data_IF_912813326840
#
_entry.id   IF_912813326840
#
_cell.length_a   1.000
_cell.length_b   1.000
_cell.length_c   1.000
_cell.angle_alpha   90.00
_cell.angle_beta   90.00
_cell.angle_gamma   90.00
#
_symmetry.space_group_name_H-M   'P 1'
#
loop_
_entity.id
_entity.type
_entity.pdbx_description
1 polymer ?
#
# COMPACT_ATOMS: atom_id res chain seq x y z
N UNK A 1 -29.06 18.31 16.18
CA UNK A 1 -27.95 17.63 15.69
C UNK A 1 -28.18 16.14 16.29
N UNK A 2 -28.00 15.38 16.37
CA UNK A 2 -27.93 13.55 17.27
C UNK A 2 -26.33 13.60 16.60
N UNK A 3 -25.63 12.44 17.98
CA UNK A 3 -24.63 12.41 18.18
C UNK A 3 -24.48 10.79 18.45
N UNK A 4 -24.36 9.89 18.25
CA UNK A 4 -24.56 8.57 17.96
C UNK A 4 -23.13 8.25 18.65
N UNK A 5 -23.11 7.81 20.10
CA UNK A 5 -21.52 7.35 20.62
C UNK A 5 -22.17 5.24 20.81
N UNK A 6 -20.85 4.86 20.26
CA UNK A 6 -20.73 3.36 20.79
C UNK A 6 -19.87 3.27 21.16
N UNK A 7 -19.65 2.38 22.74
CA UNK A 7 -17.99 2.66 23.58
C UNK A 7 -17.46 1.06 22.33
N UNK A 8 -16.20 0.99 21.81
CA UNK A 8 -15.87 -0.25 21.27
C UNK A 8 -14.80 -0.72 22.33
N UNK A 9 -14.51 -1.60 22.26
CA UNK A 9 -13.56 -2.05 22.95
C UNK A 9 -12.34 -2.78 22.20
N UNK A 10 -11.18 -2.49 22.73
CA UNK A 10 -10.06 -2.88 21.66
C UNK A 10 -10.03 -4.11 20.57
N UNK A 11 -10.98 -5.15 21.19
CA UNK A 11 -11.34 -6.47 20.17
C UNK A 11 -12.16 -5.61 19.12
N UNK A 12 -12.94 -5.50 19.35
CA UNK A 12 -13.93 -4.71 18.48
C UNK A 12 -13.20 -3.63 17.24
N UNK A 13 -12.49 -3.20 17.44
CA UNK A 13 -11.25 -2.15 16.66
C UNK A 13 -10.34 -2.82 15.86
N UNK A 14 -10.29 -4.09 16.87
CA UNK A 14 -9.01 -4.66 15.74
C UNK A 14 -10.18 -5.48 14.92
N UNK A 15 -11.01 -6.18 15.27
CA UNK A 15 -11.97 -6.62 14.23
C UNK A 15 -12.63 -5.87 13.03
N UNK A 16 -13.11 -4.36 13.27
CA UNK A 16 -13.45 -3.93 11.99
C UNK A 16 -12.17 -3.28 11.12
N UNK A 17 -10.94 -2.99 11.65
CA UNK A 17 -9.94 -2.42 10.97
C UNK A 17 -9.87 -4.02 10.16
N UNK A 18 -9.60 -4.97 10.47
CA UNK A 18 -9.22 -6.56 9.93
C UNK A 18 -10.73 -6.85 8.97
N UNK A 19 -11.43 -6.47 9.02
CA UNK A 19 -12.43 -7.57 8.60
C UNK A 19 -12.37 -7.17 6.80
N UNK A 20 -12.06 -5.65 6.52
CA UNK A 20 -12.16 -5.62 5.13
C UNK A 20 -10.69 -5.60 4.59
N UNK A 21 -9.48 -6.31 5.10
CA UNK A 21 -8.24 -6.19 4.90
C UNK A 21 -8.04 -7.10 3.05
N UNK A 22 -8.64 -8.06 3.93
CA UNK A 22 -8.61 -9.48 3.05
C UNK A 22 -9.33 -9.07 1.82
N UNK A 23 -10.12 -8.59 1.89
CA UNK A 23 -11.25 -7.97 0.13
C UNK A 23 -10.02 -7.24 -0.60
N UNK A 24 -9.72 -6.20 0.37
CA UNK A 24 -8.93 -5.09 -0.17
C UNK A 24 -7.43 -5.62 -1.17
N UNK A 25 -6.82 -6.83 -0.22
CA UNK A 25 -5.70 -7.33 -0.80
C UNK A 25 -5.87 -8.53 -1.72
N UNK A 26 -7.21 -9.06 -1.98
CA UNK A 26 -7.54 -9.54 -3.10
C UNK A 26 -8.21 -9.22 -4.16
N UNK A 27 -9.10 -7.45 -4.37
CA UNK A 27 -8.60 -6.93 -5.42
C UNK A 27 -7.43 -6.02 -5.87
N UNK A 28 -7.25 -5.71 -5.23
CA UNK A 28 -5.30 -5.70 -5.33
C UNK A 28 -4.44 -6.72 -5.94
N UNK A 29 -4.62 -7.55 -5.49
CA UNK A 29 -3.70 -8.93 -6.66
C UNK A 29 -4.77 -9.14 -7.60
N UNK A 30 -5.77 -8.93 -8.01
CA UNK A 30 -6.48 -8.96 -9.26
C UNK A 30 -6.24 -7.99 -10.09
N UNK A 31 -5.74 -7.00 -9.69
CA UNK A 31 -5.75 -5.41 -10.00
C UNK A 31 -4.52 -5.37 -11.08
N UNK A 32 -3.47 -5.76 -10.02
CA UNK A 32 -1.78 -5.41 -10.44
C UNK A 32 -1.47 -7.36 -10.88
N UNK A 33 -2.19 -7.86 -10.71
CA UNK A 33 -1.67 -9.45 -11.79
C UNK A 33 -1.09 -10.01 -11.01
N UNK A 34 -1.24 -10.40 -9.31
CA UNK A 34 -0.35 -11.13 -8.52
C UNK A 34 -1.33 -12.44 -8.24
N UNK A 35 -2.18 -12.66 -8.95
CA UNK A 35 -2.42 -14.21 -8.71
C UNK A 35 -1.69 -15.40 -8.30
N UNK A 36 -2.32 -16.84 -8.26
CA UNK A 36 -1.78 -17.65 -8.09
C UNK A 36 -0.43 -17.93 -9.02
N UNK A 37 -0.58 -17.78 -10.32
CA UNK A 37 0.11 -18.20 -11.40
C UNK A 37 1.21 -16.82 -11.72
N UNK A 38 1.31 -15.83 -10.97
CA UNK A 38 2.13 -14.61 -10.74
C UNK A 38 2.75 -14.90 -9.26
N UNK A 39 2.45 -16.32 -8.65
CA UNK A 39 3.32 -16.05 -7.09
C UNK A 39 4.36 -17.61 -7.63
N UNK A 40 3.72 -18.00 -8.48
CA UNK A 40 4.13 -19.44 -8.84
C UNK A 40 6.07 -18.74 -9.60
N UNK A 41 5.39 -17.96 -10.90
CA UNK A 41 6.42 -17.34 -11.63
C UNK A 41 7.21 -16.63 -10.90
N UNK A 42 7.07 -15.70 -9.64
CA UNK A 42 7.95 -15.14 -8.91
C UNK A 42 8.72 -16.27 -8.16
N UNK A 43 8.63 -17.15 -7.43
CA UNK A 43 9.29 -18.34 -6.72
C UNK A 43 10.11 -18.74 -8.21
N UNK A 44 9.44 -19.14 -9.12
CA UNK A 44 10.43 -19.69 -10.52
C UNK A 44 11.77 -18.78 -10.60
N UNK A 45 11.49 -17.63 -10.55
CA UNK A 45 12.67 -16.74 -10.87
C UNK A 45 13.37 -16.79 -9.68
N UNK A 46 13.06 -16.65 -8.60
CA UNK A 46 13.97 -16.65 -7.51
C UNK A 46 14.83 -17.89 -7.10
N UNK A 47 14.25 -19.02 -7.72
CA UNK A 47 15.36 -20.43 -7.86
C UNK A 47 15.77 -20.03 -8.68
N UNK A 48 15.69 -19.71 -9.99
CA UNK A 48 16.74 -19.44 -10.97
C UNK A 48 17.74 -18.57 -10.86
N UNK A 49 18.22 -17.41 -9.86
CA UNK A 49 18.63 -16.25 -9.56
C UNK A 49 19.81 -17.34 -8.40
N UNK A 50 18.85 -17.59 -7.43
CA UNK A 50 19.45 -18.33 -6.78
C UNK A 50 20.22 -19.68 -6.89
N UNK A 51 20.18 -20.02 -7.84
CA UNK A 51 20.82 -21.45 -8.81
C UNK A 51 22.02 -20.88 -9.33
N UNK A 52 22.20 -19.21 -9.60
CA UNK A 52 23.06 -19.31 -10.67
C UNK A 52 24.27 -18.39 -9.40
N UNK A 53 23.77 -17.96 -8.47
CA UNK A 53 24.66 -17.40 -7.39
C UNK A 53 25.21 -18.52 -6.30
N UNK A 54 26.80 -18.27 -6.21
CA UNK A 54 27.80 -19.51 -6.10
C UNK A 54 27.93 -19.36 -4.29
N UNK A 55 27.72 -18.14 -4.17
CA UNK A 55 27.58 -17.89 -2.59
C UNK A 55 26.46 -18.26 -1.37
N UNK A 56 26.48 -19.15 -0.50
CA UNK A 56 25.32 -20.03 0.07
C UNK A 56 24.52 -18.12 0.99
N UNK A 57 25.21 -17.64 1.60
CA UNK A 57 24.16 -16.33 1.77
C UNK A 57 23.84 -15.44 1.14
N UNK A 58 24.39 -14.87 -0.03
CA UNK A 58 23.31 -14.59 -1.31
C UNK A 58 22.06 -15.53 -1.59
N UNK A 59 22.37 -16.68 -1.40
CA UNK A 59 21.42 -17.67 -2.08
C UNK A 59 20.52 -17.71 -1.13
N UNK A 60 20.59 -17.63 0.32
CA UNK A 60 19.48 -17.55 1.31
C UNK A 60 18.93 -15.97 1.13
N UNK A 61 19.63 -15.14 1.26
CA UNK A 61 18.64 -13.89 1.02
C UNK A 61 17.84 -13.75 -0.14
N UNK A 62 18.31 -14.15 -1.22
CA UNK A 62 17.08 -13.95 -2.49
C UNK A 62 15.95 -15.07 -2.40
N UNK A 63 16.12 -16.03 -1.35
CA UNK A 63 14.60 -17.29 -1.37
C UNK A 63 14.58 -16.92 0.06
N UNK A 64 14.71 -16.22 0.94
CA UNK A 64 14.38 -16.02 1.95
C UNK A 64 13.30 -14.34 1.66
N UNK A 65 13.64 -13.09 0.92
CA UNK A 65 12.82 -12.28 0.36
C UNK A 65 11.73 -12.43 -0.20
N UNK A 66 11.94 -14.00 -1.78
CA UNK A 66 10.42 -14.27 -2.11
C UNK A 66 10.02 -14.87 -0.82
N UNK A 67 10.27 -15.84 -0.13
CA UNK A 67 9.79 -16.55 0.59
C UNK A 67 8.85 -15.37 1.61
N UNK A 68 9.70 -14.68 2.20
CA UNK A 68 8.26 -13.10 2.95
C UNK A 68 7.07 -12.62 2.14
N UNK A 69 7.77 -12.13 0.04
CA UNK A 69 6.63 -11.82 -0.46
C UNK A 69 5.32 -12.41 -0.59
N UNK A 70 5.29 -14.15 0.06
CA UNK A 70 4.27 -15.11 -0.26
C UNK A 70 3.65 -15.10 1.06
N UNK A 71 2.38 -14.76 0.99
CA UNK A 71 1.15 -14.25 1.63
C UNK A 71 0.60 -15.15 2.25
N UNK A 72 1.06 -16.20 3.17
CA UNK A 72 0.16 -16.98 4.23
C UNK A 72 -0.44 -17.56 3.63
N UNK A 73 -0.35 -18.90 2.84
CA UNK A 73 -0.23 -20.28 2.88
C UNK A 73 0.06 -20.56 1.88
N UNK A 74 1.09 -20.12 0.63
CA UNK A 74 2.12 -20.82 -0.23
C UNK A 74 1.72 -22.28 0.57
N UNK A 75 0.93 -23.07 0.18
CA UNK A 75 0.77 -24.51 0.39
C UNK A 75 1.77 -25.25 -0.01
N UNK A 76 2.09 -26.34 1.01
CA UNK A 76 3.65 -27.15 -0.03
C UNK A 76 2.56 -27.28 -1.42
N UNK A 77 2.28 -27.38 -1.68
CA UNK A 77 1.63 -27.75 -3.24
C UNK A 77 2.22 -26.80 -3.71
N UNK A 78 1.45 -25.31 -3.77
CA UNK A 78 2.30 -23.81 -4.87
C UNK A 78 3.65 -24.61 -4.86
N UNK A 79 4.16 -24.82 -3.64
CA UNK A 79 5.62 -24.18 -3.61
C UNK A 79 6.17 -26.07 -5.15
N UNK A 80 5.42 -26.96 -4.29
CA UNK A 80 5.58 -28.42 -4.95
C UNK A 80 5.25 -28.29 -6.61
N UNK A 81 4.09 -27.25 -6.80
CA UNK A 81 3.63 -27.06 -8.36
C UNK A 81 4.89 -26.10 -8.82
N UNK A 82 5.10 -24.93 -8.18
CA UNK A 82 6.22 -23.95 -9.05
C UNK A 82 7.63 -24.63 -9.18
N UNK A 83 8.30 -25.75 -8.67
CA UNK A 83 9.12 -26.27 -8.50
C UNK A 83 9.24 -27.48 -9.60
N UNK A 84 7.99 -27.96 -9.87
CA UNK A 84 8.11 -29.28 -10.56
C UNK A 84 8.82 -30.21 -10.37
N UNK A 85 9.37 -31.45 -11.42
CA UNK A 85 9.86 -32.41 -11.09
C UNK A 85 11.68 -32.30 -10.84
N UNK A 86 11.98 -31.67 -9.92
CA UNK A 86 13.31 -31.47 -10.16
C UNK A 86 14.22 -32.48 -10.29
N UNK A 87 15.43 -32.85 -10.72
CA UNK A 87 16.34 -33.86 -10.34
C UNK A 87 17.03 -33.85 -9.63
N UNK A 88 17.17 -35.08 -9.00
CA UNK A 88 18.26 -35.55 -7.38
C UNK A 88 19.49 -34.76 -7.65
N UNK A 89 19.70 -34.18 -6.46
CA UNK A 89 21.78 -33.59 -6.61
C UNK A 89 21.77 -31.85 -6.95
N UNK A 90 20.64 -31.52 -7.66
CA UNK A 90 20.49 -30.36 -8.45
C UNK A 90 20.73 -29.09 -6.92
N UNK A 91 21.19 -28.01 -7.91
CA UNK A 91 21.11 -26.36 -6.83
C UNK A 91 19.50 -26.66 -6.52
N UNK A 92 18.91 -26.52 -7.66
CA UNK A 92 17.26 -26.53 -7.57
C UNK A 92 16.83 -27.17 -6.59
N UNK A 93 17.38 -28.36 -6.39
CA UNK A 93 16.54 -29.08 -5.53
C UNK A 93 16.87 -28.51 -3.82
N UNK A 94 18.29 -28.19 -3.34
CA UNK A 94 18.51 -28.10 -2.56
C UNK A 94 18.11 -26.44 -2.35
N UNK A 95 17.43 -25.43 -2.77
CA UNK A 95 17.09 -24.31 -2.85
C UNK A 95 15.29 -25.25 -2.28
N UNK A 96 14.69 -25.45 -2.92
CA UNK A 96 13.42 -26.59 -2.76
C UNK A 96 13.11 -26.56 -1.35
N UNK A 97 14.38 -27.66 -0.70
CA UNK A 97 14.22 -28.12 0.40
C UNK A 97 14.70 -27.07 1.55
N UNK A 98 15.55 -26.08 1.22
CA UNK A 98 15.70 -25.22 2.01
C UNK A 98 14.08 -23.82 2.16
N UNK A 99 13.50 -23.48 1.34
CA UNK A 99 12.24 -22.69 1.44
C UNK A 99 11.47 -23.86 1.86
N UNK A 100 10.96 -25.27 2.18
CA UNK A 100 10.24 -25.93 2.74
C UNK A 100 11.10 -25.97 4.53
N UNK A 101 11.90 -25.91 4.75
CA UNK A 101 12.43 -25.90 6.15
C UNK A 101 12.14 -24.70 6.58
N UNK A 102 11.71 -23.05 5.66
CA UNK A 102 11.46 -22.02 5.90
C UNK A 102 10.00 -21.98 6.58
N UNK A 103 9.17 -22.51 5.64
CA UNK A 103 7.34 -22.76 5.69
C UNK A 103 7.54 -23.68 7.19
N UNK A 104 8.76 -24.85 7.46
CA UNK A 104 8.38 -25.75 8.84
C UNK A 104 8.93 -24.42 9.84
N UNK A 105 9.43 -23.73 9.90
CA UNK A 105 10.26 -23.07 10.93
C UNK A 105 8.97 -21.51 11.34
N UNK A 106 8.15 -21.41 9.82
CA UNK A 106 7.00 -20.51 10.05
C UNK A 106 5.96 -21.01 10.95
N UNK A 107 5.79 -21.83 10.74
CA UNK A 107 4.53 -22.87 11.28
C UNK A 107 4.60 -23.08 12.47
N UNK A 108 5.51 -22.93 13.30
CA UNK A 108 6.22 -23.53 14.83
C UNK A 108 6.45 -22.27 15.04
N UNK A 109 6.61 -20.88 14.66
CA UNK A 109 6.91 -19.85 15.31
C UNK A 109 5.13 -19.16 15.62
N UNK A 110 4.36 -19.40 14.35
CA UNK A 110 3.22 -19.20 14.81
C UNK A 110 2.56 -19.93 15.95
N UNK A 111 2.62 -20.58 15.63
CA UNK A 111 2.32 -22.10 16.93
C UNK A 111 2.72 -21.69 18.58
N UNK A 112 3.78 -20.95 18.52
CA UNK A 112 4.22 -20.51 19.76
C UNK A 112 4.33 -19.45 20.24
N UNK A 113 3.88 -18.11 19.15
CA UNK A 113 3.57 -17.34 19.35
C UNK A 113 1.59 -17.42 19.96
N UNK A 114 1.11 -18.28 19.03
CA UNK A 114 -0.37 -18.21 19.70
C UNK A 114 -0.72 -19.27 20.82
N UNK A 115 0.61 -19.93 21.72
CA UNK A 115 0.81 -19.99 23.09
C UNK A 115 1.04 -19.66 23.79
N UNK A 116 1.61 -18.47 23.67
CA UNK A 116 1.93 -17.42 24.02
C UNK A 116 1.36 -16.23 24.70
N UNK A 117 0.32 -15.79 23.40
CA UNK A 117 -1.05 -15.02 23.37
C UNK A 117 -2.03 -15.82 24.24
N UNK A 118 -1.85 -17.31 24.78
CA UNK A 118 -3.29 -17.72 25.50
C UNK A 118 -2.81 -17.46 27.02
N UNK A 119 -1.46 -17.77 27.45
CA UNK A 119 -0.92 -18.00 28.42
C UNK A 119 -1.22 -16.41 29.19
N UNK A 120 -0.33 -15.74 28.60
CA UNK A 120 -0.82 -14.07 29.37
C UNK A 120 -2.51 -13.99 29.70
N UNK A 121 -3.31 -14.60 28.43
CA UNK A 121 -4.50 -14.16 28.67
C UNK A 121 -5.13 -14.97 30.54
N UNK A 122 -4.99 -16.53 30.48
CA UNK A 122 -5.00 -16.79 32.11
C UNK A 122 -4.08 -15.99 32.79
N UNK A 123 -3.37 -15.25 32.95
CA UNK A 123 -2.57 -14.97 33.91
C UNK A 123 -3.22 -13.77 34.20
N UNK A 124 -4.20 -13.15 33.34
CA UNK A 124 -4.69 -12.32 33.81
C UNK A 124 -5.70 -12.14 34.81
N UNK A 125 -6.83 -13.42 34.84
CA UNK A 125 -7.99 -14.01 35.26
C UNK A 125 -7.38 -14.49 36.61
N UNK A 126 -6.52 -15.12 37.39
CA UNK A 126 -6.51 -15.11 38.73
C UNK A 126 -6.02 -14.19 39.62
N UNK A 127 -6.53 -13.11 39.65
CA UNK A 127 -5.94 -11.98 40.38
C UNK A 127 -7.36 -10.71 40.53
N UNK A 128 -8.69 -11.34 40.92
CA UNK A 128 -9.80 -10.94 41.41
C UNK A 128 -10.67 -12.15 42.33
N UNK A 129 -10.31 -12.16 43.35
CA UNK A 129 -11.28 -12.07 44.68
C UNK A 129 -10.39 -11.99 46.14
N UNK A 130 -11.26 -10.23 46.15
CA UNK A 130 -11.88 -10.49 47.65
C UNK A 130 -12.48 -8.61 47.83
N UNK A 131 -13.38 -8.69 48.22
CA UNK A 131 -14.93 -8.24 48.97
C UNK A 131 -14.65 -6.07 49.55
N UNK A 132 -16.14 -6.02 48.52
CA UNK A 132 -17.00 -5.60 49.24
C UNK A 132 -16.88 -3.62 50.16
N UNK A 133 -17.32 -3.06 49.02
CA UNK A 133 -18.26 -2.03 50.86
C UNK A 133 -18.11 -0.73 50.53
N UNK A 134 -19.50 -0.44 50.03
CA UNK A 134 -20.49 1.12 50.34
C UNK A 134 -20.28 2.41 49.86
N UNK A 135 -20.60 3.59 49.43
CA UNK A 135 -21.00 5.21 49.03
C UNK A 135 -20.06 5.98 48.29
N UNK A 136 -20.65 6.20 47.60
CA UNK A 136 -21.47 7.36 46.79
C UNK A 136 -19.79 8.51 47.08
N UNK A 137 -20.55 9.48 45.56
CA UNK A 137 -20.15 10.92 45.53
C UNK A 137 -18.52 11.17 44.75
N UNK A 138 -18.54 11.67 43.51
CA UNK A 138 -17.48 12.79 42.90
C UNK A 138 -16.06 12.15 42.60
N UNK A 139 -16.43 10.93 41.46
CA UNK A 139 -14.96 10.65 40.56
C UNK A 139 -15.38 11.26 38.86
N UNK A 140 -14.74 12.06 38.73
CA UNK A 140 -14.55 12.44 37.27
C UNK A 140 -14.81 10.86 36.82
N UNK A 141 -15.44 11.16 35.46
CA UNK A 141 -15.55 9.79 34.62
C UNK A 141 -13.70 9.35 33.72
N UNK A 142 -13.48 8.56 34.22
CA UNK A 142 -12.41 7.57 34.04
C UNK A 142 -12.89 7.39 32.28
N UNK A 143 -12.35 8.13 31.47
CA UNK A 143 -12.47 7.93 29.93
C UNK A 143 -11.59 6.61 29.83
N UNK A 144 -11.02 6.23 30.49
CA UNK A 144 -9.29 5.17 30.28
C UNK A 144 -9.95 3.95 31.01
N UNK A 145 -11.31 3.67 31.64
CA UNK A 145 -11.48 2.53 32.46
C UNK A 145 -12.05 1.79 31.21
N UNK A 146 -11.39 0.06 31.42
CA UNK A 146 -11.43 -0.79 30.58
C UNK A 146 -13.42 -0.91 30.45
N UNK A 147 -13.67 -0.70 29.54
CA UNK A 147 -15.05 -0.91 28.82
C UNK A 147 -15.25 -2.22 29.28
N UNK A 148 -16.31 -2.29 30.19
CA UNK A 148 -16.85 -3.72 30.87
C UNK A 148 -17.60 -4.02 29.71
N UNK A 149 -17.59 -5.48 29.59
CA UNK A 149 -18.65 -6.24 28.68
C UNK A 149 -19.92 -6.32 28.27
N UNK A 150 -20.12 -5.46 29.45
CA UNK A 150 -21.85 -5.16 29.80
C UNK A 150 -22.11 -3.68 29.15
N UNK A 151 -21.38 -3.52 28.79
CA UNK A 151 -21.42 -1.85 28.19
C UNK A 151 -21.43 -1.78 26.61
N UNK A 152 -20.51 -2.45 26.55
CA UNK A 152 -20.14 -3.32 25.11
C UNK A 152 -21.29 -3.39 24.10
N UNK A 153 -21.89 -2.53 23.41
CA UNK A 153 -23.22 -2.47 22.59
C UNK A 153 -24.38 -1.45 22.70
N UNK A 154 -24.16 -0.78 24.12
CA UNK A 154 -25.05 -0.09 24.36
C UNK A 154 -24.53 1.32 23.37
N UNK A 155 -25.82 2.19 22.71
CA UNK A 155 -25.59 3.20 22.13
C UNK A 155 -25.90 4.23 23.02
N UNK A 156 -25.08 5.28 23.15
CA UNK A 156 -25.26 6.62 23.91
C UNK A 156 -25.64 7.88 22.36
N UNK A 157 -26.78 8.67 22.96
CA UNK A 157 -27.08 9.56 22.27
C UNK A 157 -27.18 10.69 22.66
N UNK A 158 -26.86 12.08 21.85
CA UNK A 158 -26.63 13.37 22.20
C UNK A 158 -27.52 14.07 21.77
N UNK A 159 -28.42 14.89 22.01
CA UNK A 159 -28.46 15.93 21.32
C UNK A 159 -27.61 17.15 21.49
N UNK A 160 -26.73 17.71 20.14
CA UNK A 160 -26.47 19.05 20.18
C UNK A 160 -27.35 20.03 19.03
N UNK A 161 -27.09 21.22 20.21
CA UNK A 161 -27.73 22.51 19.86
C UNK A 161 -26.62 23.46 19.77
N UNK A 162 -26.61 23.96 18.52
CA UNK A 162 -25.71 25.05 18.08
C UNK A 162 -26.55 26.15 17.99
N UNK A 163 -25.81 27.05 18.66
CA UNK A 163 -26.73 28.52 18.40
C UNK A 163 -25.49 29.19 18.54
N UNK A 164 -25.67 30.44 17.27
CA UNK A 164 -25.19 31.11 16.92
C UNK A 164 -25.46 32.63 16.94
N UNK A 165 -24.55 33.49 17.48
CA UNK A 165 -24.68 35.06 17.76
C UNK A 165 -23.74 35.81 17.40
N UNK A 166 -23.69 37.06 16.58
CA UNK A 166 -23.20 37.59 15.39
C UNK A 166 -23.65 38.86 16.26
N UNK A 167 -22.14 40.04 16.91
CA UNK A 167 -22.60 41.34 17.59
C UNK A 167 -23.62 40.95 18.73
N UNK A 168 -23.89 39.80 19.87
CA UNK A 168 -24.41 39.83 20.35
C UNK A 168 -26.38 39.20 19.87
N UNK A 169 -26.68 39.33 18.53
CA UNK A 169 -28.19 39.08 17.95
C UNK A 169 -27.52 37.65 17.52
N UNK A 170 -28.93 36.71 17.97
CA UNK A 170 -28.93 35.10 17.67
C UNK A 170 -29.46 34.87 15.76
N UNK A 171 -28.17 34.21 15.63
CA UNK A 171 -28.22 34.08 13.78
C UNK A 171 -28.41 32.58 13.72
N UNK A 172 -29.40 32.17 12.59
CA UNK A 172 -29.51 30.68 12.40
C UNK A 172 -28.20 30.46 10.97
N UNK A 173 -27.67 31.39 10.39
CA UNK A 173 -26.68 31.24 9.97
C UNK A 173 -25.97 32.55 9.39
N UNK A 174 -25.40 32.98 10.00
CA UNK A 174 -24.11 34.06 9.45
C UNK A 174 -24.20 34.21 8.35
N UNK A 175 -24.81 35.17 7.61
CA UNK A 175 -23.81 35.26 6.24
C UNK A 175 -23.92 36.97 6.08
N UNK A 176 -23.01 37.14 5.03
CA UNK A 176 -21.94 38.61 4.92
C UNK A 176 -21.28 38.82 5.89
N UNK A 177 -20.31 38.22 6.62
CA UNK A 177 -19.27 38.67 7.91
C UNK A 177 -18.97 39.69 7.59
N UNK A 178 -18.11 40.65 8.59
CA UNK A 178 -17.61 41.85 8.04
C UNK A 178 -16.52 41.80 9.06
N UNK A 179 -14.94 41.94 8.75
CA UNK A 179 -14.03 41.90 9.95
C UNK A 179 -14.29 42.30 11.32
N UNK A 180 -15.34 44.05 11.03
CA UNK A 180 -15.99 44.07 12.47
C UNK A 180 -16.52 43.66 13.41
N UNK A 181 -17.35 42.05 12.66
CA UNK A 181 -18.47 41.67 13.61
C UNK A 181 -17.82 40.59 14.23
N UNK A 182 -18.35 40.51 15.63
CA UNK A 182 -17.50 39.44 16.54
C UNK A 182 -18.28 38.55 16.43
N UNK A 183 -18.35 37.21 15.99
CA UNK A 183 -19.09 35.82 15.55
C UNK A 183 -18.79 35.10 16.83
N UNK A 184 -19.81 34.71 17.66
CA UNK A 184 -19.66 33.90 18.93
C UNK A 184 -21.08 32.13 18.64
N UNK A 185 -20.23 31.25 18.61
CA UNK A 185 -20.98 29.85 18.63
C UNK A 185 -21.61 29.31 19.95
N UNK A 186 -22.30 29.25 20.63
CA UNK A 186 -22.94 28.89 21.84
C UNK A 186 -23.48 27.04 21.20
N UNK A 187 -22.52 26.09 22.03
CA UNK A 187 -23.11 24.85 21.95
C UNK A 187 -23.87 24.10 23.50
N UNK A 188 -24.48 23.22 23.18
CA UNK A 188 -25.15 22.71 24.46
C UNK A 188 -25.43 21.07 24.25
N UNK A 189 -25.03 20.15 25.22
CA UNK A 189 -24.68 18.48 24.40
C UNK A 189 -25.89 18.23 25.40
N UNK A 190 -26.97 17.52 25.25
CA UNK A 190 -27.81 16.90 26.50
C UNK A 190 -27.94 15.67 25.32
N UNK A 191 -27.83 14.82 27.20
CA UNK A 191 -27.69 13.15 27.21
C UNK A 191 -29.26 13.43 26.63
N UNK A 192 -30.29 12.30 25.97
CA UNK A 192 -30.80 11.42 25.46
C UNK A 192 -31.67 10.23 25.86
N UNK A 193 -32.31 10.17 26.92
CA UNK A 193 -33.20 8.79 27.20
C UNK A 193 -34.38 8.51 26.34
N UNK A 194 -35.06 7.04 26.00
CA UNK A 194 -35.63 6.52 25.60
C UNK A 194 -35.87 5.85 24.45
N UNK A 195 -36.23 6.08 23.01
CA UNK A 195 -36.09 5.71 22.01
C UNK A 195 -34.94 5.88 21.34
N UNK A 196 -33.61 5.64 21.49
CA UNK A 196 -32.55 5.66 20.92
C UNK A 196 -32.07 4.81 19.92
N UNK A 197 -32.50 3.23 20.37
CA UNK A 197 -32.09 2.32 18.91
C UNK A 197 -33.27 2.60 17.79
N UNK A 198 -34.10 3.17 17.84
CA UNK A 198 -35.22 3.30 16.63
C UNK A 198 -34.43 4.98 15.77
N UNK A 199 -33.64 5.76 16.61
CA UNK A 199 -33.36 7.49 15.72
C UNK A 199 -32.26 6.23 15.58
N UNK A 200 -31.03 5.76 16.04
CA UNK A 200 -29.58 5.02 15.52
C UNK A 200 -29.99 4.22 14.25
N UNK A 201 -31.04 3.55 14.20
CA UNK A 201 -31.33 2.83 13.11
C UNK A 201 -31.85 3.65 11.61
N UNK A 202 -32.94 4.68 12.16
CA UNK A 202 -33.21 5.84 11.14
C UNK A 202 -32.06 6.57 11.05
N UNK A 203 -31.10 7.12 11.46
CA UNK A 203 -29.99 7.70 10.80
C UNK A 203 -29.02 6.25 9.74
N UNK A 204 -28.55 4.78 10.49
CA UNK A 204 -27.73 4.09 9.81
C UNK A 204 -28.66 3.90 8.50
N UNK A 205 -29.79 3.80 7.90
CA UNK A 205 -30.77 3.94 7.10
C UNK A 205 -30.52 4.56 6.51
N UNK A 206 -30.71 5.79 6.56
CA UNK A 206 -30.33 6.98 5.99
C UNK A 206 -28.99 7.18 5.44
N UNK A 207 -28.47 7.08 6.04
CA UNK A 207 -26.38 6.93 5.85
C UNK A 207 -26.46 6.01 4.46
N UNK A 208 -27.31 5.07 4.86
CA UNK A 208 -27.25 3.78 3.98
C UNK A 208 -27.87 4.62 2.24
N UNK A 209 -29.10 5.11 2.64
CA UNK A 209 -29.94 5.67 1.34
C UNK A 209 -28.57 6.76 0.89
N UNK A 210 -27.90 7.87 1.34
CA UNK A 210 -27.53 8.76 1.04
C UNK A 210 -26.38 8.34 0.34
N UNK A 211 -25.42 7.81 1.23
CA UNK A 211 -24.04 7.00 0.79
C UNK A 211 -23.98 6.23 -1.03
N UNK A 212 -25.77 5.94 -0.83
CA UNK A 212 -25.65 5.30 -2.24
C UNK A 212 -24.84 3.66 -1.85
N UNK A 213 -26.18 2.49 -2.53
CA UNK A 213 -25.12 1.31 -2.66
C UNK A 213 -24.01 1.70 -3.49
N UNK A 214 -22.60 1.65 -2.72
CA UNK A 214 -21.58 2.13 -3.85
C UNK A 214 -21.57 0.99 -5.12
N UNK A 215 -22.71 0.63 -5.74
CA UNK A 215 -22.72 0.13 -6.92
C UNK A 215 -22.05 0.79 -7.96
N UNK A 216 -20.52 0.94 -8.02
CA UNK A 216 -19.68 1.41 -8.95
C UNK A 216 -20.37 0.52 -10.58
N UNK A 217 -21.29 1.26 -11.33
CA UNK A 217 -21.69 0.46 -12.27
C UNK A 217 -20.92 -0.19 -12.94
N UNK A 218 -21.56 -1.68 -13.10
CA UNK A 218 -20.80 -2.29 -13.96
C UNK A 218 -19.45 -1.89 -15.23
N UNK A 219 -20.79 -0.65 -15.89
CA UNK A 219 -20.09 0.10 -17.15
C UNK A 219 -18.80 0.92 -16.60
N UNK A 220 -18.78 1.37 -15.30
CA UNK A 220 -17.54 2.34 -15.06
C UNK A 220 -16.54 1.15 -14.64
N UNK A 221 -16.74 0.24 -14.05
CA UNK A 221 -15.73 -0.96 -13.92
C UNK A 221 -15.32 -1.69 -14.90
N UNK A 222 -15.86 -2.03 -15.63
CA UNK A 222 -15.41 -2.60 -17.21
C UNK A 222 -14.76 -1.20 -17.65
N UNK A 223 -15.00 -0.63 -17.95
CA UNK A 223 -14.39 1.07 -18.45
C UNK A 223 -12.94 1.47 -18.16
N UNK A 224 -12.83 1.50 -16.96
CA UNK A 224 -11.76 2.06 -15.77
C UNK A 224 -11.00 0.62 -15.34
N UNK A 225 -11.63 -0.27 -14.80
CA UNK A 225 -10.66 -1.57 -13.90
C UNK A 225 -9.76 -2.00 -15.57
N UNK A 226 -10.47 -2.24 -16.30
CA UNK A 226 -9.74 -2.60 -17.84
C UNK A 226 -8.82 -2.48 -18.21
N UNK A 227 -8.75 -0.51 -17.81
CA UNK A 227 -7.74 0.20 -18.24
C UNK A 227 -6.47 -0.03 -17.23
N UNK A 228 -6.50 -0.58 -16.05
CA UNK A 228 -5.59 -0.54 -15.31
C UNK A 228 -5.09 -2.18 -15.34
N UNK A 229 -5.94 -3.43 -15.68
CA UNK A 229 -5.16 -3.99 -16.36
C UNK A 229 -4.14 -4.18 -17.56
N UNK A 230 -4.64 -3.58 -18.64
CA UNK A 230 -4.01 -3.62 -19.53
C UNK A 230 -2.55 -2.33 -19.84
N UNK A 231 -2.67 -1.29 -18.91
CA UNK A 231 -1.47 -0.58 -18.25
C UNK A 231 -0.47 -1.50 -17.29
N UNK A 232 -0.80 -2.19 -16.43
CA UNK A 232 -0.32 -3.03 -16.06
C UNK A 232 0.62 -4.21 -16.68
N UNK A 233 -0.11 -4.75 -17.68
CA UNK A 233 0.59 -5.57 -18.61
C UNK A 233 1.48 -5.20 -19.85
N UNK A 234 0.87 -3.94 -20.17
CA UNK A 234 1.78 -2.74 -21.19
C UNK A 234 3.41 -2.84 -20.22
N UNK A 235 3.19 -2.02 -18.84
CA UNK A 235 4.03 -1.98 -18.32
C UNK A 235 5.40 -3.44 -18.07
N UNK A 236 4.90 -4.45 -17.75
CA UNK A 236 5.42 -5.70 -17.81
C UNK A 236 6.10 -6.06 -18.82
N UNK A 237 5.51 -5.82 -20.30
CA UNK A 237 5.81 -5.88 -21.34
C UNK A 237 7.26 -4.97 -21.60
N UNK A 238 6.73 -3.72 -21.25
CA UNK A 238 8.00 -2.61 -21.59
C UNK A 238 9.14 -3.06 -20.59
N UNK A 239 8.93 -3.31 -19.48
CA UNK A 239 10.61 -3.93 -18.31
C UNK A 239 10.90 -5.07 -19.08
N UNK A 240 10.40 -5.86 -19.63
CA UNK A 240 10.75 -6.90 -20.40
C UNK A 240 11.37 -6.29 -21.69
N UNK A 241 11.30 -5.78 -22.56
CA UNK A 241 11.71 -4.73 -23.58
C UNK A 241 13.09 -3.71 -23.22
N UNK A 242 13.17 -3.74 -22.23
CA UNK A 242 14.10 -2.81 -21.78
C UNK A 242 15.26 -3.64 -20.78
N UNK A 243 14.87 -4.56 -20.49
CA UNK A 243 15.92 -5.65 -19.63
C UNK A 243 16.57 -6.52 -20.89
N UNK A 244 16.15 -6.94 -22.07
CA UNK A 244 16.37 -7.38 -23.11
C UNK A 244 17.44 -6.28 -23.81
N UNK A 245 16.86 -4.96 -23.88
CA UNK A 245 18.17 -4.25 -24.44
C UNK A 245 19.07 -3.45 -23.76
N UNK A 246 19.40 -3.52 -22.31
CA UNK A 246 19.79 -3.18 -21.07
C UNK A 246 20.93 -5.11 -21.35
N UNK A 247 20.58 -6.22 -21.04
CA UNK A 247 21.64 -7.34 -21.70
C UNK A 247 22.06 -7.08 -23.07
N UNK A 248 21.53 -6.42 -24.06
CA UNK A 248 22.21 -6.25 -25.73
C UNK A 248 23.38 -5.14 -25.13
N UNK A 249 23.06 -3.85 -24.90
CA UNK A 249 23.81 -2.97 -24.95
C UNK A 249 24.08 -2.20 -23.79
N UNK A 250 24.41 -2.73 -22.85
CA UNK A 250 24.97 -2.72 -21.49
C UNK A 250 24.12 -1.34 -20.97
N UNK A 251 23.89 -1.40 -19.34
CA UNK A 251 23.63 -0.47 -18.45
C UNK A 251 24.30 0.51 -18.75
N UNK A 252 23.99 1.76 -19.71
CA UNK A 252 24.56 3.33 -19.62
C UNK A 252 23.95 3.89 -19.00
N UNK A 253 24.67 3.51 -17.83
CA UNK A 253 24.54 4.96 -16.72
C UNK A 253 25.22 5.79 -17.29
N UNK A 254 24.26 7.23 -17.35
CA UNK A 254 25.02 8.69 -17.59
C UNK A 254 25.52 9.20 -15.90
N UNK A 255 26.94 9.12 -16.41
CA UNK A 255 27.96 9.57 -15.56
C UNK A 255 28.26 10.98 -15.86
N UNK A 256 27.60 11.94 -14.69
CA UNK A 256 27.60 13.45 -14.91
C UNK A 256 28.66 14.01 -14.74
N UNK A 257 29.97 13.04 -14.75
CA UNK A 257 31.28 12.98 -14.74
C UNK A 257 31.99 13.47 -16.18
N UNK A 258 31.54 12.22 -17.11
CA UNK A 258 32.00 12.47 -18.59
C UNK A 258 32.02 13.90 -18.99
N UNK A 259 30.70 15.20 -18.99
CA UNK A 259 31.33 16.26 -19.15
C UNK A 259 32.48 17.54 -18.34
N UNK A 260 33.23 16.90 -17.37
CA UNK A 260 34.41 17.38 -16.66
C UNK A 260 35.59 16.66 -17.08
N UNK A 261 35.27 15.62 -17.69
CA UNK A 261 36.38 15.09 -18.42
C UNK A 261 37.06 15.92 -19.60
N UNK A 262 38.00 16.72 -19.27
CA UNK A 262 38.41 17.80 -20.27
C UNK A 262 39.70 16.46 -21.75
N UNK A 263 39.87 15.47 -21.63
CA UNK A 263 39.95 14.64 -22.58
C UNK A 263 39.13 14.13 -23.55
N UNK A 264 37.77 14.00 -23.30
CA UNK A 264 36.61 13.32 -23.72
C UNK A 264 36.24 14.60 -24.42
N UNK A 265 36.15 15.87 -24.25
CA UNK A 265 35.65 17.01 -24.72
C UNK A 265 36.39 17.52 -25.96
N UNK A 266 38.06 17.30 -25.77
CA UNK A 266 38.96 17.54 -26.76
C UNK A 266 39.08 16.68 -27.62
N UNK A 267 39.14 15.43 -27.38
CA UNK A 267 38.59 14.29 -28.55
C UNK A 267 37.19 14.66 -29.38
N UNK A 268 36.00 15.01 -28.91
CA UNK A 268 35.39 16.03 -29.63
C UNK A 268 35.38 16.97 -30.82
N UNK A 269 35.76 17.66 -29.87
CA UNK A 269 36.40 19.20 -30.25
C UNK A 269 37.00 18.88 -31.80
N UNK A 270 38.16 18.23 -31.47
CA UNK A 270 39.31 17.64 -32.90
C UNK A 270 38.15 16.64 -33.79
N UNK A 271 37.33 15.95 -33.72
CA UNK A 271 36.49 15.44 -34.55
C UNK A 271 35.28 16.47 -35.09
N UNK A 272 35.27 17.40 -34.42
CA UNK A 272 34.22 18.63 -35.01
C UNK A 272 34.92 19.57 -35.78
N UNK A 273 35.94 19.59 -35.43
CA UNK A 273 37.53 20.48 -36.38
C UNK A 273 37.41 19.60 -37.65
N UNK A 274 37.84 18.25 -37.63
CA UNK A 274 38.04 17.53 -38.54
C UNK A 274 36.88 17.51 -39.69
N UNK A 275 35.76 17.47 -39.36
CA UNK A 275 34.37 17.53 -40.30
C UNK A 275 34.22 19.06 -41.05
N UNK A 276 34.51 19.73 -40.41
CA UNK A 276 34.49 21.40 -40.30
C UNK A 276 35.12 21.47 -41.32
N UNK A 277 36.66 20.86 -41.42
CA UNK A 277 37.77 21.11 -42.48
C UNK A 277 37.96 20.36 -43.80
N UNK A 278 37.03 19.34 -43.38
CA UNK A 278 36.15 18.49 -44.59
C UNK A 278 35.35 19.05 -45.27
N UNK A 279 34.19 19.96 -44.71
CA UNK A 279 33.18 20.58 -46.02
C UNK A 279 33.72 22.00 -46.13
N UNK A 280 34.39 22.60 -45.40
CA UNK A 280 35.05 23.78 -46.04
C UNK A 280 35.95 23.45 -47.46
N UNK A 281 36.91 22.27 -47.25
CA UNK A 281 37.79 22.16 -48.52
C UNK A 281 36.49 21.21 -49.69
N UNK A 282 35.83 20.88 -49.52
CA UNK A 282 34.49 20.26 -50.12
C UNK A 282 33.88 21.39 -50.73
N UNK A 283 33.36 22.46 -49.87
CA UNK A 283 32.71 23.92 -50.39
C UNK A 283 34.29 25.06 -51.59
N UNK A 284 35.26 24.64 -50.96
CA UNK A 284 36.89 25.19 -51.86
C UNK A 284 36.34 24.21 -53.21
N UNK A 285 36.04 23.52 -53.13
CA UNK A 285 36.59 22.09 -54.64
C UNK A 285 35.38 22.60 -55.33
N UNK A 286 34.17 22.67 -55.55
CA UNK A 286 32.62 23.83 -55.90
C UNK A 286 33.04 24.44 -56.06
N UNK A 287 33.43 26.02 -55.42
CA UNK A 287 33.97 26.92 -56.01
C UNK A 287 34.74 27.16 -56.93
N UNK A 288 35.82 26.37 -57.59
CA UNK A 288 36.91 26.12 -58.38
C UNK A 288 36.35 25.72 -59.31
N UNK A 289 35.37 24.60 -59.23
CA UNK A 289 34.58 24.04 -60.08
C UNK A 289 33.57 25.41 -61.25
N UNK A 290 32.77 26.06 -59.76
CA UNK A 290 32.27 27.21 -60.66
C UNK A 290 33.06 27.95 -61.08
N UNK A 291 33.93 28.66 -61.03
CA UNK A 291 35.19 29.31 -61.56
C UNK A 291 35.49 29.13 -62.58
N UNK A 292 36.07 27.51 -62.93
CA UNK A 292 36.28 27.20 -64.13
C UNK A 292 35.13 26.83 -65.29
N UNK A 293 33.99 26.90 -64.84
CA UNK A 293 32.58 26.69 -65.58
C UNK A 293 32.83 27.83 -66.06
N UNK A 294 32.97 29.25 -65.20
CA UNK A 294 32.82 30.52 -65.77
C UNK A 294 33.64 31.08 -66.64
N UNK A 295 34.58 30.31 -67.21
CA UNK A 295 36.25 31.09 -68.10
C UNK A 295 35.78 30.20 -69.23
N UNK A 296 35.01 29.11 -69.67
CA UNK A 296 34.57 28.78 -71.07
C UNK A 296 33.40 29.13 -71.24
#
# INVERSE_FOLDING_TARGET
MYIFVRPVGEADIQATQEANIKQIQEYERRVIGLDVDGQEAALRAAIESAAEVVDAEDQNEILENAFNHLDESASVETIRNAFGKVDKGTPAEKALNKMLDLLASRTERNDEEATLASVAREAAADSADKKTGTTAADADPDFDAPVDDAMAGRVAVFKLSIRNFVNGDEVLRPEKLKPTDDWKVDYSLQDMEGKIEDLYEASVKRREEALGKSHVSSFMNNKFGGSIQDNVNRGKEYRKKMDMLDEKHGVQVYDKQEFLNFESLEKREAKLRKDVEEEVEELKSLKKAKEQASKV
#
